data_IF_833344193311
#
_entry.id   IF_833344193311
#
_cell.length_a   1.000
_cell.length_b   1.000
_cell.length_c   1.000
_cell.angle_alpha   90.00
_cell.angle_beta   90.00
_cell.angle_gamma   90.00
#
_symmetry.space_group_name_H-M   'P 1'
#
loop_
_entity.id
_entity.type
_entity.pdbx_description
1 polymer ?
#
# COMPACT_ATOMS: atom_id res chain seq x y z
N UNK A 1 3.28 -18.44 14.44
CA UNK A 1 4.29 -17.31 14.66
C UNK A 1 4.19 -15.99 14.50
N UNK A 2 3.86 -14.48 14.95
CA UNK A 2 3.28 -13.52 14.26
C UNK A 2 4.53 -13.42 13.80
N UNK A 3 4.71 -13.06 12.61
CA UNK A 3 5.48 -12.06 11.61
C UNK A 3 5.01 -10.59 11.93
N UNK A 4 5.65 -10.10 12.79
CA UNK A 4 5.49 -8.44 12.82
C UNK A 4 6.51 -7.68 12.54
N UNK A 5 7.08 -7.94 11.35
CA UNK A 5 7.87 -6.58 11.06
C UNK A 5 7.28 -5.46 10.38
N UNK A 6 7.30 -4.56 11.31
CA UNK A 6 6.52 -3.08 11.46
C UNK A 6 7.60 -2.05 12.02
N UNK A 7 8.47 -1.70 10.91
CA UNK A 7 9.56 -1.16 11.27
C UNK A 7 9.21 0.16 11.02
N UNK A 8 9.44 1.04 11.76
CA UNK A 8 9.38 2.63 12.27
C UNK A 8 8.08 3.56 12.45
N UNK A 9 8.50 4.32 13.41
CA UNK A 9 8.04 5.35 13.94
C UNK A 9 9.05 6.62 14.03
N UNK A 10 9.09 7.74 12.95
CA UNK A 10 9.57 9.12 13.38
C UNK A 10 9.22 9.89 14.64
N UNK A 11 9.72 10.05 15.68
CA UNK A 11 9.52 10.99 16.99
C UNK A 11 10.34 12.06 16.49
N UNK A 12 9.51 13.58 17.02
CA UNK A 12 10.24 14.85 17.03
C UNK A 12 9.92 15.39 18.53
N UNK A 13 10.88 15.85 18.92
CA UNK A 13 11.05 16.27 20.53
C UNK A 13 11.90 17.53 20.37
N UNK A 14 10.81 18.76 20.56
CA UNK A 14 10.89 19.78 20.54
C UNK A 14 11.44 20.67 21.85
N UNK A 15 12.59 21.59 22.56
CA UNK A 15 12.76 22.33 23.15
C UNK A 15 13.33 21.03 24.76
N UNK A 16 15.00 21.27 24.94
CA UNK A 16 15.09 21.64 26.01
C UNK A 16 16.77 22.76 25.98
N UNK A 17 16.28 24.11 26.32
CA UNK A 17 16.74 24.82 26.61
C UNK A 17 18.09 24.45 27.07
N UNK A 18 19.05 24.44 27.36
CA UNK A 18 20.19 24.63 28.37
C UNK A 18 21.55 24.71 27.19
N UNK A 19 22.14 26.08 27.95
CA UNK A 19 22.75 26.73 27.39
C UNK A 19 24.87 25.99 26.93
N UNK A 20 24.61 25.70 25.85
CA UNK A 20 26.10 25.45 25.74
C UNK A 20 27.04 26.96 25.63
N UNK A 21 27.73 27.19 26.68
CA UNK A 21 29.23 27.82 26.09
C UNK A 21 30.17 26.79 26.49
N UNK A 22 31.03 26.68 25.63
CA UNK A 22 32.47 26.03 25.86
C UNK A 22 33.38 26.18 24.56
N UNK A 23 34.24 27.05 24.96
CA UNK A 23 35.34 27.66 24.19
C UNK A 23 36.30 26.26 23.81
N UNK A 24 36.34 25.73 22.51
CA UNK A 24 37.24 25.19 22.45
C UNK A 24 38.76 25.63 22.33
N UNK A 25 39.72 25.60 23.06
CA UNK A 25 41.22 25.37 23.18
C UNK A 25 41.76 23.40 23.16
N UNK A 26 42.24 23.23 22.36
CA UNK A 26 43.00 21.97 22.69
C UNK A 26 44.03 21.53 23.03
N UNK A 27 44.21 21.85 23.97
CA UNK A 27 45.74 21.52 24.81
C UNK A 27 45.60 20.03 25.04
N UNK A 28 46.66 19.89 24.29
CA UNK A 28 47.49 18.25 24.35
C UNK A 28 47.75 18.41 25.14
N UNK A 29 46.96 17.16 26.55
CA UNK A 29 47.49 16.74 28.00
C UNK A 29 48.03 15.59 27.64
N UNK A 30 49.65 15.51 28.21
CA UNK A 30 50.60 14.46 28.04
C UNK A 30 49.36 13.23 29.09
N UNK A 31 49.35 11.94 28.56
CA UNK A 31 48.96 11.10 29.15
C UNK A 31 47.22 10.70 28.19
N UNK A 32 47.03 11.64 27.57
CA UNK A 32 45.58 11.45 26.73
C UNK A 32 45.77 10.51 25.53
N UNK A 33 45.84 9.13 25.64
CA UNK A 33 46.03 8.42 24.29
C UNK A 33 44.80 8.25 23.68
N UNK A 34 44.22 9.25 22.72
CA UNK A 34 42.96 8.33 21.86
C UNK A 34 43.17 7.50 21.07
N UNK A 35 43.14 6.88 21.34
CA UNK A 35 42.39 5.14 20.55
C UNK A 35 41.26 5.36 20.60
N UNK A 36 40.66 6.12 19.20
CA UNK A 36 39.83 6.32 19.13
C UNK A 36 38.37 4.93 18.73
N UNK A 37 38.94 3.67 19.30
CA UNK A 37 38.00 2.62 19.52
C UNK A 37 37.19 3.05 20.63
N UNK A 38 38.05 3.15 21.59
CA UNK A 38 37.29 3.33 22.82
C UNK A 38 36.06 4.59 23.04
N UNK A 39 36.78 5.81 22.41
CA UNK A 39 35.72 6.96 22.38
C UNK A 39 34.86 6.47 21.65
N UNK A 40 34.73 5.81 20.43
CA UNK A 40 33.63 5.57 19.57
C UNK A 40 32.23 4.76 20.33
N UNK A 41 33.29 3.91 21.27
CA UNK A 41 32.12 2.89 21.64
C UNK A 41 31.40 3.61 23.12
N UNK A 42 31.86 4.24 23.94
CA UNK A 42 31.14 5.27 24.92
C UNK A 42 30.22 6.16 24.25
N UNK A 43 30.67 6.84 23.57
CA UNK A 43 29.93 7.87 22.32
C UNK A 43 28.50 6.83 22.33
N UNK A 44 28.49 5.64 21.52
CA UNK A 44 27.28 4.55 21.11
C UNK A 44 26.79 3.99 21.90
N UNK A 45 27.30 3.79 23.35
CA UNK A 45 26.56 3.81 24.57
C UNK A 45 26.00 4.76 25.52
N UNK A 46 26.63 6.12 25.40
CA UNK A 46 25.89 7.24 25.46
C UNK A 46 24.74 7.67 24.40
N UNK A 47 24.84 7.67 23.57
CA UNK A 47 23.70 7.64 22.96
C UNK A 47 22.79 6.90 22.75
N UNK A 48 22.87 5.58 23.39
CA UNK A 48 21.99 4.47 23.47
C UNK A 48 21.06 4.54 24.94
N UNK A 49 21.63 5.42 25.76
CA UNK A 49 21.17 5.58 27.14
C UNK A 49 19.90 6.57 26.67
N UNK A 50 20.67 7.94 25.93
CA UNK A 50 19.53 8.67 25.80
C UNK A 50 18.78 8.25 24.97
N UNK A 51 18.54 7.94 24.02
CA UNK A 51 17.43 7.03 23.15
C UNK A 51 16.76 6.34 23.77
N UNK A 52 16.99 5.45 24.80
CA UNK A 52 16.28 4.46 25.84
C UNK A 52 15.27 5.88 26.56
N UNK A 53 16.09 6.87 27.19
CA UNK A 53 15.30 8.01 28.02
C UNK A 53 14.07 8.80 27.71
N UNK A 54 14.82 9.27 25.95
CA UNK A 54 13.75 9.67 25.14
C UNK A 54 12.74 8.88 25.18
N UNK A 55 12.36 7.51 24.55
CA UNK A 55 11.10 6.68 24.56
C UNK A 55 10.68 6.66 26.03
N UNK A 56 11.39 6.41 26.93
CA UNK A 56 10.81 6.87 28.37
C UNK A 56 9.86 7.18 28.40
N UNK A 57 10.57 8.65 28.46
CA UNK A 57 9.47 10.10 28.36
C UNK A 57 8.45 10.42 27.49
N UNK A 58 8.19 9.94 26.12
CA UNK A 58 7.66 9.79 25.48
C UNK A 58 6.59 9.02 25.87
N UNK A 59 6.76 7.56 26.36
CA UNK A 59 5.77 6.98 26.88
C UNK A 59 5.03 7.46 27.96
N UNK A 60 5.56 7.49 28.84
CA UNK A 60 4.80 8.33 29.90
C UNK A 60 4.50 9.58 30.30
N UNK A 61 5.15 10.81 29.49
CA UNK A 61 4.75 11.87 30.16
C UNK A 61 3.75 12.74 28.47
N UNK A 62 3.91 11.86 27.46
CA UNK A 62 3.63 12.54 25.87
C UNK A 62 2.17 11.98 25.89
N UNK A 63 2.62 10.47 25.57
CA UNK A 63 1.25 9.17 25.04
C UNK A 63 0.73 8.95 26.12
N UNK A 64 1.07 8.81 27.41
CA UNK A 64 0.70 8.28 28.96
C UNK A 64 0.18 6.80 28.68
N UNK A 65 1.35 6.42 28.06
CA UNK A 65 1.08 4.55 28.03
C UNK A 65 1.92 3.54 29.44
N UNK A 66 0.64 3.05 29.65
CA UNK A 66 0.80 2.04 31.17
C UNK A 66 1.08 0.93 30.86
N UNK A 67 0.53 -0.30 29.98
CA UNK A 67 0.68 -1.77 29.62
C UNK A 67 1.61 -2.00 29.92
N UNK A 68 1.76 -2.52 30.85
CA UNK A 68 2.66 -3.64 31.72
C UNK A 68 2.61 -4.65 31.16
N UNK A 69 1.90 -5.38 30.44
CA UNK A 69 1.90 -6.70 29.23
C UNK A 69 3.20 -6.43 27.71
N UNK A 70 3.10 -5.24 28.33
CA UNK A 70 3.90 -4.72 26.55
C UNK A 70 5.13 -4.10 27.29
N UNK A 71 6.09 -5.10 27.42
CA UNK A 71 7.72 -4.49 28.07
C UNK A 71 8.72 -3.45 27.04
N UNK A 72 8.39 -3.80 25.82
CA UNK A 72 9.27 -3.32 24.57
C UNK A 72 8.01 -2.45 24.05
N UNK A 73 7.31 -1.62 24.14
CA UNK A 73 6.23 -0.71 23.29
C UNK A 73 7.07 -0.15 21.96
N UNK A 74 8.17 0.73 22.36
CA UNK A 74 9.06 1.60 21.50
C UNK A 74 10.22 0.36 21.50
N UNK A 75 11.04 -0.07 20.51
CA UNK A 75 12.33 -0.81 20.27
C UNK A 75 13.00 -0.24 19.17
N UNK A 76 14.47 -0.37 19.12
CA UNK A 76 15.61 -0.02 18.61
C UNK A 76 15.41 1.39 17.91
N UNK A 77 15.29 2.50 19.02
CA UNK A 77 15.34 3.70 18.94
C UNK A 77 16.86 4.19 18.08
N UNK A 78 16.83 4.71 17.41
CA UNK A 78 17.91 5.55 16.78
C UNK A 78 17.39 6.77 16.16
N UNK A 79 18.62 7.77 16.94
CA UNK A 79 18.55 9.05 16.42
C UNK A 79 19.10 9.35 15.06
N UNK A 80 17.98 9.97 13.86
CA UNK A 80 18.18 10.19 12.19
C UNK A 80 18.89 11.26 12.12
N UNK A 81 18.98 12.31 12.70
CA UNK A 81 19.82 13.46 13.13
C UNK A 81 19.02 14.71 13.10
N UNK A 82 19.68 15.49 13.75
CA UNK A 82 19.09 17.30 14.09
C UNK A 82 19.13 18.00 13.31
N UNK A 83 18.36 18.82 13.29
CA UNK A 83 18.10 20.32 12.10
C UNK A 83 17.98 21.53 12.89
N UNK A 84 18.87 22.37 12.79
CA UNK A 84 18.34 23.40 13.93
C UNK A 84 17.73 22.84 15.38
N UNK A 85 16.49 23.50 15.79
CA UNK A 85 15.58 22.80 17.01
C UNK A 85 14.86 22.04 16.82
N UNK A 86 15.08 21.02 15.82
CA UNK A 86 14.43 19.83 15.15
C UNK A 86 15.12 18.57 15.29
N UNK A 87 14.79 17.81 16.65
CA UNK A 87 15.29 16.35 16.97
C UNK A 87 14.68 14.74 16.28
N UNK A 88 15.06 14.28 15.57
CA UNK A 88 14.48 12.58 14.64
C UNK A 88 14.84 11.86 15.46
N UNK A 89 14.09 10.72 15.37
CA UNK A 89 14.26 9.47 16.53
C UNK A 89 13.20 8.86 15.62
N UNK A 90 14.28 7.47 15.41
CA UNK A 90 12.93 6.14 14.54
C UNK A 90 13.17 5.17 15.08
N UNK A 91 12.08 4.47 15.55
CA UNK A 91 11.86 3.30 16.43
C UNK A 91 10.84 2.30 15.61
N UNK A 92 11.16 1.18 16.11
CA UNK A 92 10.32 0.20 16.00
C UNK A 92 9.19 0.61 17.14
N UNK A 93 8.01 -0.07 17.29
CA UNK A 93 6.77 0.13 18.11
C UNK A 93 5.96 -1.16 18.02
N UNK A 94 5.80 -2.00 19.25
CA UNK A 94 4.79 -3.43 19.23
C UNK A 94 3.07 -2.75 18.63
N UNK A 95 2.31 -3.47 18.59
CA UNK A 95 1.36 -4.03 17.94
C UNK A 95 0.40 -3.27 18.98
N UNK A 96 0.43 -3.56 20.11
CA UNK A 96 -0.13 -3.09 21.50
C UNK A 96 -0.20 -1.74 21.64
N UNK A 97 0.78 -0.81 21.17
CA UNK A 97 1.16 0.14 21.80
C UNK A 97 0.92 1.06 20.30
N UNK A 98 0.71 0.25 19.18
CA UNK A 98 0.41 1.14 18.28
C UNK A 98 -1.35 1.33 18.48
N UNK A 99 -1.93 0.28 18.73
CA UNK A 99 -3.30 0.14 18.90
C UNK A 99 -3.68 1.47 20.08
N UNK A 100 -3.07 1.29 21.17
CA UNK A 100 -3.28 2.22 22.03
C UNK A 100 -2.89 3.63 21.56
N UNK A 101 -2.04 3.97 20.46
CA UNK A 101 -1.64 4.95 20.04
C UNK A 101 -3.06 5.60 18.94
N UNK A 102 -3.11 4.85 18.22
CA UNK A 102 -4.58 5.21 17.39
C UNK A 102 -5.64 6.19 18.54
N UNK A 103 -5.89 4.93 19.43
CA UNK A 103 -7.20 4.79 20.11
C UNK A 103 -7.48 6.66 21.46
N UNK A 104 -6.13 6.11 21.46
CA UNK A 104 -6.09 7.50 22.79
C UNK A 104 -4.94 8.26 22.71
N UNK A 105 -3.62 8.12 22.39
CA UNK A 105 -2.24 8.23 21.94
C UNK A 105 -2.13 9.36 21.35
N UNK A 106 -2.98 9.78 20.48
CA UNK A 106 -2.93 10.60 19.53
C UNK A 106 -3.61 11.73 20.34
N UNK A 107 -4.32 11.95 21.07
CA UNK A 107 -5.77 12.83 22.03
C UNK A 107 -4.34 13.11 22.58
N UNK A 108 -3.89 12.51 23.44
CA UNK A 108 -3.08 12.54 24.74
C UNK A 108 -1.65 13.57 23.90
N UNK A 109 -0.65 13.24 22.92
CA UNK A 109 0.12 13.62 22.40
C UNK A 109 -0.17 15.38 21.76
N UNK A 110 -1.67 15.45 21.33
CA UNK A 110 -2.28 16.93 21.07
C UNK A 110 -2.40 17.41 22.34
N UNK A 111 -2.88 17.02 23.28
CA UNK A 111 -2.71 17.90 24.71
C UNK A 111 -1.46 18.63 25.37
N UNK A 112 -0.67 17.59 25.02
CA UNK A 112 0.80 17.69 25.54
C UNK A 112 1.02 18.95 24.49
N UNK A 113 1.25 19.05 23.53
CA UNK A 113 2.04 19.90 22.29
C UNK A 113 1.18 21.03 22.33
N UNK A 114 0.02 21.35 22.84
CA UNK A 114 -1.06 22.35 22.96
C UNK A 114 -0.81 23.15 24.02
N UNK A 115 -0.43 22.14 25.65
CA UNK A 115 0.13 22.84 26.72
C UNK A 115 1.49 23.40 26.98
N UNK A 116 2.29 22.17 26.02
CA UNK A 116 3.65 22.85 26.45
C UNK A 116 4.40 23.29 25.36
N UNK A 117 3.61 24.39 24.48
CA UNK A 117 4.17 24.73 22.61
C UNK A 117 5.14 24.21 22.32
N UNK A 118 4.69 22.51 22.48
CA UNK A 118 5.91 21.60 21.76
C UNK A 118 5.37 21.18 20.34
N UNK A 119 5.99 21.10 19.20
CA UNK A 119 5.50 20.59 17.60
C UNK A 119 5.80 18.42 17.54
N UNK A 120 5.46 17.46 18.68
CA UNK A 120 6.01 16.66 18.47
C UNK A 120 5.08 16.22 17.88
N UNK A 121 5.73 15.08 16.36
CA UNK A 121 4.82 14.24 15.30
C UNK A 121 5.23 12.84 15.61
N UNK A 122 4.10 12.03 15.20
CA UNK A 122 4.29 10.95 15.24
C UNK A 122 4.32 10.79 13.91
N UNK A 123 4.74 9.75 12.75
CA UNK A 123 4.68 9.78 11.40
C UNK A 123 5.30 8.21 11.07
N UNK A 124 3.86 7.44 10.89
CA UNK A 124 4.34 5.82 10.86
C UNK A 124 5.04 6.34 8.97
N UNK A 125 6.13 5.14 9.26
CA UNK A 125 6.99 4.87 8.18
C UNK A 125 6.71 4.08 7.41
N UNK A 126 6.21 4.17 5.99
CA UNK A 126 5.34 3.10 4.84
C UNK A 126 6.48 1.94 4.98
N UNK A 127 6.19 0.84 5.33
CA UNK A 127 7.44 -0.53 5.24
C UNK A 127 8.12 -0.41 3.46
N UNK A 128 8.69 -1.02 3.16
CA UNK A 128 9.73 -1.18 2.10
C UNK A 128 8.29 -1.69 0.86
N UNK A 129 7.93 -2.88 1.75
CA UNK A 129 6.58 -3.50 0.57
C UNK A 129 5.71 -2.52 0.57
N UNK A 130 5.23 -1.34 1.00
CA UNK A 130 4.03 -0.18 0.62
C UNK A 130 4.90 0.10 -0.42
N UNK A 131 6.05 0.64 -0.17
CA UNK A 131 6.36 2.02 -1.14
C UNK A 131 6.28 1.20 -2.11
N UNK A 132 7.17 -0.53 -2.43
CA UNK A 132 7.37 -1.13 -3.22
C UNK A 132 5.91 -1.38 -4.35
N UNK A 133 5.15 -1.25 -3.30
CA UNK A 133 3.30 -1.98 -4.15
C UNK A 133 3.17 -0.52 -4.60
N UNK A 134 3.28 0.41 -4.49
CA UNK A 134 3.13 2.32 -4.83
C UNK A 134 3.79 2.11 -6.03
N UNK A 135 5.36 2.02 -6.17
CA UNK A 135 6.02 1.90 -7.23
C UNK A 135 5.53 0.71 -8.76
N UNK A 136 5.35 -0.39 -8.01
CA UNK A 136 4.60 -1.48 -8.85
C UNK A 136 3.30 -1.02 -9.45
N UNK A 137 2.40 -0.05 -9.14
CA UNK A 137 1.18 0.74 -9.36
C UNK A 137 1.92 1.12 -10.59
N UNK A 138 2.90 2.43 -10.02
CA UNK A 138 3.70 3.40 -11.41
C UNK A 138 3.97 2.53 -12.43
N UNK A 139 4.62 1.73 -12.33
CA UNK A 139 5.13 0.84 -13.11
C UNK A 139 4.17 0.07 -14.32
N UNK A 140 3.19 -0.53 -13.76
CA UNK A 140 2.63 -1.17 -14.64
C UNK A 140 1.55 -0.44 -14.87
N UNK A 141 1.13 0.95 -14.80
CA UNK A 141 0.76 1.92 -15.40
C UNK A 141 1.03 2.59 -16.69
N UNK A 142 3.32 2.32 -16.24
CA UNK A 142 3.88 2.57 -17.54
C UNK A 142 3.70 1.71 -18.93
N UNK A 143 4.14 0.29 -18.08
CA UNK A 143 4.19 -0.58 -19.28
C UNK A 143 2.40 -0.70 -20.01
N UNK A 144 1.47 -0.43 -19.40
CA UNK A 144 0.23 -0.78 -19.65
C UNK A 144 -0.03 0.41 -21.33
N UNK A 145 0.70 1.78 -20.62
CA UNK A 145 0.34 2.89 -21.71
C UNK A 145 1.42 2.57 -22.63
N UNK A 146 2.33 1.99 -22.62
CA UNK A 146 3.66 1.59 -23.34
C UNK A 146 2.79 0.39 -24.74
N UNK A 147 1.98 -0.10 -23.98
CA UNK A 147 1.55 -1.36 -24.96
C UNK A 147 0.63 -0.57 -25.73
N UNK A 148 -0.43 0.13 -25.25
CA UNK A 148 -1.18 0.66 -26.27
C UNK A 148 -0.65 1.33 -26.76
N UNK A 149 0.25 2.53 -26.91
CA UNK A 149 1.20 3.28 -27.64
C UNK A 149 1.58 2.46 -28.73
N UNK A 150 2.43 1.24 -28.43
CA UNK A 150 2.79 0.56 -29.57
C UNK A 150 1.71 -0.62 -30.25
N UNK A 151 0.51 -0.62 -29.66
CA UNK A 151 -0.18 -1.52 -30.83
C UNK A 151 -1.11 -0.10 -31.09
N UNK A 152 -0.90 0.89 -31.08
CA UNK A 152 -1.64 1.84 -31.73
C UNK A 152 -3.31 1.84 -31.45
N UNK A 153 -3.02 1.29 -29.89
CA UNK A 153 -4.71 1.41 -29.30
C UNK A 153 -5.15 3.08 -28.70
N UNK A 154 -6.24 2.73 -28.67
CA UNK A 154 -6.93 4.57 -27.55
C UNK A 154 -6.31 4.05 -26.21
N UNK A 155 -5.74 5.05 -25.59
CA UNK A 155 -5.41 5.52 -24.24
C UNK A 155 -6.78 4.68 -23.48
N UNK A 156 -6.38 3.89 -21.81
CA UNK A 156 -7.15 4.03 -21.37
C UNK A 156 -7.02 4.98 -20.20
N UNK A 157 -7.92 5.45 -18.92
CA UNK A 157 -7.73 6.41 -18.27
C UNK A 157 -7.38 4.86 -16.82
N UNK A 158 -6.14 5.80 -16.74
CA UNK A 158 -5.49 4.79 -15.56
C UNK A 158 -5.16 5.75 -14.37
N UNK A 159 -5.85 5.40 -13.29
CA UNK A 159 -5.20 6.10 -12.16
C UNK A 159 -4.96 5.11 -10.87
N UNK A 160 -3.50 5.83 -10.57
CA UNK A 160 -3.19 4.57 -9.26
C UNK A 160 -3.93 5.45 -7.50
N UNK A 161 -4.23 4.65 -7.19
CA UNK A 161 -4.46 4.81 -5.46
C UNK A 161 -3.80 4.01 -4.65
N UNK A 162 -2.77 4.55 -3.88
CA UNK A 162 -1.52 3.45 -3.20
C UNK A 162 -1.16 2.32 -4.27
N UNK A 163 -1.89 1.08 -3.45
CA UNK A 163 -1.42 -0.54 -3.98
C UNK A 163 -2.62 -0.92 -5.10
N UNK A 164 -3.10 -0.08 -5.47
CA UNK A 164 -4.50 -0.29 -6.54
C UNK A 164 -3.97 0.51 -7.63
N UNK A 165 -4.47 -0.20 -8.82
CA UNK A 165 -4.59 0.72 -10.08
C UNK A 165 -6.20 0.26 -10.63
N UNK A 166 -7.10 1.64 -11.00
CA UNK A 166 -8.17 2.00 -11.06
C UNK A 166 -8.25 1.78 -12.75
N UNK A 167 -8.77 1.44 -13.82
CA UNK A 167 -8.93 1.33 -14.77
C UNK A 167 -10.15 1.28 -15.34
N UNK A 168 -9.93 2.19 -16.56
CA UNK A 168 -11.34 2.56 -16.98
C UNK A 168 -10.81 2.47 -18.96
N UNK A 169 -11.99 1.29 -19.35
CA UNK A 169 -11.67 1.47 -20.30
C UNK A 169 -12.61 2.61 -21.31
N UNK A 170 -11.91 3.20 -22.28
CA UNK A 170 -12.53 4.41 -22.60
C UNK A 170 -14.21 4.04 -23.73
N UNK A 171 -14.43 2.82 -23.84
CA UNK A 171 -16.00 2.36 -24.92
C UNK A 171 -16.72 1.12 -23.43
N UNK A 172 -15.92 1.59 -22.13
CA UNK A 172 -16.76 0.52 -21.21
C UNK A 172 -16.77 1.81 -19.64
N UNK A 173 -18.05 1.99 -19.98
CA UNK A 173 -18.41 2.50 -18.17
C UNK A 173 -18.11 1.78 -16.95
N UNK A 174 -17.37 0.95 -17.30
CA UNK A 174 -16.97 -0.39 -16.17
C UNK A 174 -15.61 0.21 -15.88
N UNK A 175 -15.68 0.86 -14.55
CA UNK A 175 -14.66 0.70 -14.10
C UNK A 175 -13.80 -0.20 -13.36
N UNK A 176 -12.63 -1.09 -13.13
CA UNK A 176 -11.94 -1.87 -12.53
C UNK A 176 -10.98 -1.69 -11.94
N UNK A 177 -10.83 -1.72 -10.54
CA UNK A 177 -10.08 -1.87 -9.39
C UNK A 177 -9.36 -3.24 -8.47
N UNK A 178 -8.05 -3.24 -9.06
CA UNK A 178 -6.98 -4.26 -9.05
C UNK A 178 -6.31 -3.89 -8.29
N UNK A 179 -6.13 -4.93 -7.26
CA UNK A 179 -4.15 -4.57 -6.47
C UNK A 179 -3.00 -4.67 -7.28
N UNK A 180 -1.87 -4.10 -7.37
CA UNK A 180 -1.33 -3.96 -8.42
C UNK A 180 -0.50 -5.85 -8.46
N UNK A 181 -0.03 -5.99 -7.38
CA UNK A 181 0.52 -7.54 -7.05
C UNK A 181 -0.33 -8.65 -7.81
N UNK A 182 -1.59 -8.43 -7.43
CA UNK A 182 -2.90 -9.23 -7.77
C UNK A 182 -2.28 -9.44 -9.67
N UNK A 183 -2.56 -7.72 -10.46
CA UNK A 183 -2.53 -7.45 -11.68
C UNK A 183 -1.31 -7.80 -11.82
N UNK A 184 -0.67 -8.13 -11.28
CA UNK A 184 0.79 -7.91 -12.50
C UNK A 184 1.27 -9.83 -12.17
N UNK A 185 0.67 -10.62 -11.39
CA UNK A 185 0.72 -12.12 -11.39
C UNK A 185 -0.17 -12.11 -12.72
N UNK A 186 -1.50 -11.90 -12.71
CA UNK A 186 -2.45 -12.15 -13.62
C UNK A 186 -1.86 -11.59 -15.43
N UNK A 187 -1.59 -10.59 -15.50
CA UNK A 187 -0.75 -10.49 -16.57
C UNK A 187 0.28 -11.50 -17.06
N UNK A 188 1.14 -11.45 -15.85
CA UNK A 188 2.29 -12.59 -16.59
C UNK A 188 3.37 -12.04 -17.28
N UNK A 189 3.51 -10.71 -17.34
CA UNK A 189 4.45 -9.86 -18.58
C UNK A 189 5.57 -10.55 -17.95
N UNK A 190 7.31 -9.81 -18.93
CA UNK A 190 8.47 -10.03 -18.46
C UNK A 190 8.49 -8.62 -17.60
N UNK A 191 8.71 -8.78 -16.72
CA UNK A 191 9.39 -7.90 -15.23
C UNK A 191 10.92 -7.62 -15.10
N UNK A 192 11.73 -7.94 -16.20
CA UNK A 192 12.94 -8.23 -15.49
C UNK A 192 13.64 -6.75 -15.52
N UNK A 193 13.09 -5.85 -15.56
CA UNK A 193 13.54 -4.21 -15.49
C UNK A 193 12.86 -3.47 -14.42
N UNK A 194 11.62 -4.23 -13.91
CA UNK A 194 11.38 -4.13 -12.14
C UNK A 194 12.20 -4.49 -10.98
N UNK A 195 12.38 -3.25 -10.75
CA UNK A 195 13.76 -2.46 -9.16
C UNK A 195 13.34 -2.97 -7.85
N UNK A 196 11.87 -3.07 -7.56
CA UNK A 196 11.47 -3.61 -6.45
C UNK A 196 11.80 -5.00 -5.70
N UNK A 197 11.12 -5.05 -4.78
CA UNK A 197 10.57 -6.68 -4.02
C UNK A 197 10.08 -7.66 -5.37
N UNK A 198 10.43 -8.68 -5.42
CA UNK A 198 9.80 -9.89 -6.51
C UNK A 198 8.71 -9.55 -6.06
N UNK A 199 7.37 -9.86 -6.90
CA UNK A 199 6.11 -9.99 -6.97
C UNK A 199 5.66 -10.78 -6.48
N UNK A 200 6.23 -11.80 -5.81
CA UNK A 200 5.79 -12.85 -5.23
C UNK A 200 5.28 -11.95 -3.64
N UNK A 201 6.66 -11.51 -2.81
CA UNK A 201 6.69 -10.73 -1.99
C UNK A 201 6.05 -9.81 -1.29
N UNK A 202 5.49 -9.32 -3.06
CA UNK A 202 4.48 -8.04 -2.46
C UNK A 202 2.95 -8.81 -2.33
N UNK A 203 2.34 -9.81 -2.25
CA UNK A 203 1.26 -10.48 -2.10
C UNK A 203 1.02 -11.07 -1.00
N UNK A 204 -0.33 -10.52 -0.65
CA UNK A 204 -0.64 -11.15 1.32
C UNK A 204 -0.49 -12.72 1.06
N UNK A 205 -0.85 -13.01 2.15
CA UNK A 205 -0.67 -14.03 2.74
C UNK A 205 -1.98 -15.15 2.03
N UNK A 206 -3.28 -14.54 1.74
CA UNK A 206 -4.56 -14.93 0.92
C UNK A 206 -4.04 -14.91 -0.22
N UNK A 207 -3.47 -14.20 -1.03
CA UNK A 207 -2.95 -14.18 -2.62
C UNK A 207 -2.40 -14.57 -2.65
N UNK A 208 -1.05 -15.22 -1.98
CA UNK A 208 -0.02 -16.25 -1.95
C UNK A 208 -0.43 -17.70 -1.97
N UNK A 209 -1.64 -17.53 -0.44
CA UNK A 209 -2.82 -19.18 -0.72
C UNK A 209 -3.47 -19.39 -1.90
N UNK A 210 -4.02 -18.03 -2.67
CA UNK A 210 -4.52 -18.43 -4.03
C UNK A 210 -3.83 -18.68 -5.32
N UNK A 211 -2.74 -18.22 -5.02
CA UNK A 211 -1.42 -18.67 -6.13
C UNK A 211 -0.98 -20.06 -5.90
N UNK A 212 -0.78 -20.14 -5.17
CA UNK A 212 -0.29 -21.85 -4.47
C UNK A 212 -1.60 -22.78 -4.70
N UNK A 213 -3.24 -22.52 -4.53
CA UNK A 213 -3.68 -23.64 -4.59
C UNK A 213 -4.41 -23.16 -6.25
N UNK A 214 -4.08 -22.32 -7.45
CA UNK A 214 -4.35 -22.24 -8.61
C UNK A 214 -5.76 -21.24 -8.75
N UNK A 215 -6.02 -21.06 -7.99
CA UNK A 215 -7.08 -19.83 -8.03
C UNK A 215 -6.39 -18.13 -8.92
N UNK A 216 -5.44 -18.16 -8.27
CA UNK A 216 -4.96 -16.99 -8.92
C UNK A 216 -3.46 -17.66 -9.97
N UNK A 217 -3.72 -17.12 -11.03
CA UNK A 217 -2.47 -17.69 -12.29
C UNK A 217 -2.08 -16.86 -12.86
N UNK A 218 -0.42 -17.08 -13.26
CA UNK A 218 0.12 -16.28 -14.00
C UNK A 218 -0.24 -15.83 -15.49
N UNK A 219 -0.31 -15.40 -16.08
CA UNK A 219 -1.04 -15.34 -17.48
C UNK A 219 -2.47 -15.47 -17.54
N UNK A 220 -3.13 -15.53 -16.74
CA UNK A 220 -4.63 -15.56 -16.81
C UNK A 220 -4.87 -14.18 -17.66
N UNK A 221 -5.10 -13.38 -17.50
CA UNK A 221 -5.31 -11.82 -18.21
C UNK A 221 -4.43 -11.15 -18.67
N UNK A 222 -5.03 -11.11 -20.51
CA UNK A 222 -4.26 -10.54 -21.72
C UNK A 222 -4.21 -8.91 -21.62
N UNK A 223 -3.62 -8.38 -21.81
CA UNK A 223 -3.65 -6.82 -21.70
C UNK A 223 -4.90 -6.37 -22.43
N UNK A 224 -5.24 -7.00 -23.84
CA UNK A 224 -6.37 -7.14 -24.46
C UNK A 224 -7.93 -7.22 -23.98
N UNK A 225 -7.87 -8.06 -23.05
CA UNK A 225 -9.11 -8.29 -22.16
C UNK A 225 -9.27 -7.34 -21.12
N UNK A 226 -8.11 -7.39 -20.34
CA UNK A 226 -8.08 -6.07 -19.61
C UNK A 226 -8.44 -4.77 -20.09
N UNK A 227 -7.96 -4.68 -20.86
CA UNK A 227 -8.67 -2.97 -22.23
C UNK A 227 -10.14 -3.46 -22.46
N UNK A 228 -11.16 -4.60 -22.39
CA UNK A 228 -11.79 -4.80 -23.56
C UNK A 228 -12.04 -4.73 -24.88
N UNK A 229 -10.42 -5.04 -25.67
CA UNK A 229 -10.85 -4.48 -26.89
C UNK A 229 -10.87 -5.64 -27.73
N UNK A 230 -11.18 -6.41 -27.64
CA UNK A 230 -12.18 -7.81 -28.13
C UNK A 230 -13.47 -8.04 -27.94
N UNK A 231 -14.51 -6.92 -27.40
CA UNK A 231 -15.90 -7.22 -27.59
C UNK A 231 -17.08 -7.37 -28.40
N UNK A 232 -16.30 -7.47 -29.56
CA UNK A 232 -17.04 -6.85 -31.13
C UNK A 232 -16.44 -8.14 -31.83
N UNK A 233 -16.79 -9.71 -31.54
CA UNK A 233 -17.45 -10.60 -32.81
C UNK A 233 -17.74 -11.57 -32.04
N UNK A 234 -19.13 -11.46 -31.48
CA UNK A 234 -20.10 -12.44 -31.05
C UNK A 234 -21.30 -12.62 -30.98
N UNK A 235 -22.07 -11.31 -32.15
CA UNK A 235 -23.41 -11.09 -32.33
C UNK A 235 -23.85 -10.60 -33.74
N UNK A 236 -23.57 -11.86 -34.60
CA UNK A 236 -24.39 -11.72 -35.54
C UNK A 236 -23.60 -12.68 -36.67
N UNK A 237 -24.35 -14.09 -36.46
CA UNK A 237 -24.21 -15.10 -37.46
C UNK A 237 -24.87 -15.98 -36.48
N UNK A 238 -26.20 -15.74 -36.09
CA UNK A 238 -27.34 -16.32 -36.12
C UNK A 238 -28.67 -15.69 -36.25
N UNK A 239 -28.88 -15.46 -37.39
CA UNK A 239 -30.69 -15.25 -37.68
C UNK A 239 -31.20 -14.99 -39.08
N UNK A 240 -29.84 -15.08 -39.94
CA UNK A 240 -30.10 -15.30 -41.58
C UNK A 240 -30.29 -17.04 -42.18
N UNK A 241 -30.52 -18.00 -40.93
CA UNK A 241 -31.01 -18.76 -41.40
C UNK A 241 -32.80 -19.77 -41.50
N UNK A 242 -33.43 -18.42 -41.44
CA UNK A 242 -34.77 -19.04 -40.99
C UNK A 242 -35.87 -18.14 -42.26
N UNK A 243 -35.79 -17.54 -42.92
CA UNK A 243 -36.69 -17.00 -43.70
C UNK A 243 -36.31 -17.75 -45.40
N UNK A 244 -35.74 -19.09 -45.83
CA UNK A 244 -35.81 -19.18 -46.73
C UNK A 244 -35.77 -21.31 -46.82
N UNK A 245 -36.96 -21.77 -46.41
CA UNK A 245 -37.73 -22.83 -47.15
C UNK A 245 -38.75 -23.08 -46.10
N UNK A 246 -40.23 -22.59 -47.10
CA UNK A 246 -41.20 -23.54 -46.79
C UNK A 246 -42.43 -22.60 -47.74
N UNK A 247 -42.15 -23.05 -48.64
CA UNK A 247 -43.59 -22.83 -49.79
C UNK A 247 -43.48 -24.24 -49.90
N UNK A 248 -44.89 -24.51 -50.01
CA UNK A 248 -45.05 -26.09 -50.58
C UNK A 248 -45.89 -26.82 -49.39
N UNK A 249 -46.83 -27.57 -49.61
CA UNK A 249 -47.46 -28.81 -48.99
C UNK A 249 -47.89 -28.59 -47.27
N UNK A 250 -49.20 -28.36 -47.64
CA UNK A 250 -49.85 -28.81 -46.71
C UNK A 250 -51.76 -28.85 -47.23
N UNK A 251 -52.14 -29.85 -47.99
CA UNK A 251 -53.52 -29.92 -48.39
C UNK A 251 -53.78 -30.72 -47.40
N UNK A 252 -55.61 -30.57 -47.15
CA UNK A 252 -56.01 -31.31 -46.41
C UNK A 252 -56.10 -31.71 -44.42
N UNK A 253 -56.83 -31.87 -43.58
CA UNK A 253 -58.37 -31.68 -43.93
C UNK A 253 -58.83 -31.57 -42.80
N UNK A 254 -59.80 -30.92 -42.12
CA UNK A 254 -61.16 -30.97 -41.34
C UNK A 254 -60.65 -30.49 -40.10
N UNK A 255 -61.86 -29.43 -39.43
CA UNK A 255 -62.25 -29.69 -38.43
C UNK A 255 -62.84 -28.38 -37.41
N UNK A 256 -63.79 -27.86 -38.06
CA UNK A 256 -64.91 -26.73 -37.21
C UNK A 256 -64.49 -27.23 -35.46
N UNK A 257 -64.78 -25.79 -35.26
CA UNK A 257 -65.86 -25.34 -34.13
C UNK A 257 -65.13 -23.49 -33.38
N UNK A 258 -65.97 -23.21 -33.61
CA UNK A 258 -67.02 -21.89 -33.66
C UNK A 258 -66.84 -21.02 -31.89
N UNK A 259 -66.41 -20.07 -31.36
CA UNK A 259 -67.24 -18.59 -31.16
C UNK A 259 -65.87 -18.41 -30.24
N UNK A 260 -65.77 -17.47 -29.31
CA UNK A 260 -66.75 -16.64 -29.36
C UNK A 260 -65.38 -14.68 -28.99
N UNK A 261 -66.36 -13.54 -29.24
CA UNK A 261 -65.45 -12.57 -28.60
C UNK A 261 -66.13 -12.32 -27.63
N UNK A 262 -66.00 -11.31 -26.46
CA UNK A 262 -65.92 -10.11 -27.04
C UNK A 262 -64.68 -9.32 -25.58
N UNK A 263 -63.35 -8.47 -25.78
CA UNK A 263 -63.73 -6.91 -25.92
C UNK A 263 -64.26 -6.27 -24.03
N UNK A 264 -63.01 -5.29 -24.51
CA UNK A 264 -63.08 -3.91 -23.46
C UNK A 264 -62.64 -4.42 -22.06
N UNK A 265 -61.62 -3.97 -21.36
CA UNK A 265 -61.54 -2.57 -21.29
C UNK A 265 -61.52 -1.84 -20.09
N UNK A 266 -60.82 -1.30 -19.46
CA UNK A 266 -60.25 0.05 -18.62
C UNK A 266 -59.07 -0.43 -17.64
#
# INVERSE_FOLDING_TARGET
>A
ANECDEVIGIAYVSNMDESRSSHNESVKRKGFDVSNSSQRKRNEVFQEEVNKDVAKRFLSNVVKYTNNEDPYPLSWIRSTGMNGDLSSFKAEMSYLFWNFFISHGRANLSEFNKKNNAQIRVVRGQTTRVRDLEKLSLYLRKRLRRYCYEKKLTMPEIRVSGSYLNIQAQRSDRRMKIKSSVLAVQLGMDYYDWQGAPIKDLLTKPELDNLESGSLKWNSLTVDRLLNLNLEESSQKVDDARASRKRDANSQDRGSTKKSRPVHGS
#
